data_IF_297370641163
#
_entry.id   IF_297370641163
#
_cell.length_a   1.000
_cell.length_b   1.000
_cell.length_c   1.000
_cell.angle_alpha   90.00
_cell.angle_beta   90.00
_cell.angle_gamma   90.00
#
_symmetry.space_group_name_H-M   'P 1'
#
loop_
_entity.id
_entity.type
_entity.pdbx_description
1 polymer ?
#
# COMPACT_ATOMS: atom_id res chain seq x y z
N UNK A 1 0.47 17.67 -26.85
CA UNK A 1 0.64 16.31 -26.18
C UNK A 1 2.15 15.86 -26.44
N UNK A 2 3.17 15.91 -25.94
CA UNK A 2 4.75 15.71 -26.08
C UNK A 2 4.83 14.06 -26.01
N UNK A 3 5.22 13.68 -27.04
CA UNK A 3 5.26 12.18 -26.84
C UNK A 3 6.08 11.77 -25.76
N UNK A 4 5.63 11.02 -25.10
CA UNK A 4 5.97 9.72 -23.90
C UNK A 4 7.25 8.91 -24.14
N UNK A 5 7.23 8.50 -25.90
CA UNK A 5 7.94 7.76 -26.39
C UNK A 5 9.23 8.05 -26.27
N UNK A 6 9.96 9.07 -26.64
CA UNK A 6 11.41 9.43 -26.35
C UNK A 6 12.24 9.77 -25.37
N UNK A 7 11.49 9.29 -24.05
CA UNK A 7 12.45 9.79 -22.50
C UNK A 7 12.67 8.36 -22.02
N UNK A 8 12.45 7.51 -22.56
CA UNK A 8 13.33 6.09 -21.77
C UNK A 8 15.02 5.82 -22.23
N UNK A 9 15.19 6.34 -21.60
CA UNK A 9 17.00 5.72 -21.91
C UNK A 9 17.34 4.93 -20.66
N UNK A 10 18.10 3.86 -20.54
CA UNK A 10 18.69 3.23 -19.53
C UNK A 10 20.34 3.77 -19.76
N UNK A 11 20.49 4.40 -18.64
CA UNK A 11 21.73 4.14 -18.55
C UNK A 11 22.56 3.41 -17.64
N UNK A 12 23.65 3.17 -17.60
CA UNK A 12 24.43 1.91 -16.86
C UNK A 12 24.82 3.17 -15.28
N UNK A 13 23.77 2.96 -14.74
CA UNK A 13 23.69 3.83 -13.38
C UNK A 13 22.44 3.61 -12.70
N UNK A 14 21.31 2.74 -13.80
CA UNK A 14 19.84 3.24 -12.56
C UNK A 14 18.99 3.92 -12.32
N UNK A 15 19.16 5.23 -13.28
CA UNK A 15 17.99 6.24 -13.54
C UNK A 15 17.60 6.58 -14.39
N UNK A 16 16.21 6.71 -14.39
CA UNK A 16 15.21 7.20 -15.60
C UNK A 16 14.71 8.14 -15.31
N UNK A 17 14.61 9.68 -16.30
CA UNK A 17 14.08 11.01 -16.01
C UNK A 17 12.84 10.81 -17.08
N UNK A 18 11.73 10.78 -16.55
CA UNK A 18 10.26 11.50 -17.35
C UNK A 18 10.94 13.22 -17.74
N UNK A 19 10.47 13.76 -18.85
CA UNK A 19 9.49 15.02 -19.44
C UNK A 19 9.21 15.77 -18.69
N UNK A 20 9.09 15.38 -17.33
CA UNK A 20 8.23 15.82 -16.55
C UNK A 20 8.42 16.86 -15.47
N UNK A 21 10.11 16.14 -15.50
CA UNK A 21 11.25 16.97 -13.90
C UNK A 21 11.23 15.52 -13.00
N UNK A 22 10.38 14.50 -12.81
CA UNK A 22 9.89 13.54 -12.00
C UNK A 22 10.99 12.45 -12.46
N UNK A 23 12.09 12.05 -11.39
CA UNK A 23 13.26 11.32 -11.43
C UNK A 23 12.88 9.74 -11.22
N UNK A 24 13.15 9.38 -11.70
CA UNK A 24 12.70 7.63 -11.05
C UNK A 24 13.66 7.07 -10.83
N UNK A 25 13.78 6.56 -9.13
CA UNK A 25 14.78 6.38 -8.42
C UNK A 25 14.88 4.90 -8.93
N UNK A 26 15.62 4.05 -9.06
CA UNK A 26 16.05 2.56 -9.35
C UNK A 26 16.93 2.25 -8.08
N UNK A 27 15.88 1.41 -7.12
CA UNK A 27 17.14 0.69 -6.29
C UNK A 27 18.04 0.00 -6.67
N UNK A 28 19.02 0.06 -5.86
CA UNK A 28 20.03 -0.85 -5.90
C UNK A 28 20.01 -2.04 -6.68
N UNK A 29 20.32 -2.59 -7.44
CA UNK A 29 20.35 -4.10 -7.62
C UNK A 29 21.25 -4.48 -6.51
N UNK A 30 20.00 -4.78 -5.84
CA UNK A 30 20.96 -5.81 -4.41
C UNK A 30 20.86 -7.11 -4.97
N UNK A 31 20.81 -7.79 -6.11
CA UNK A 31 21.05 -9.08 -6.78
C UNK A 31 19.78 -9.85 -6.29
N UNK A 32 19.03 -9.65 -5.50
CA UNK A 32 17.74 -10.14 -4.71
C UNK A 32 16.39 -10.21 -5.03
N UNK A 33 16.55 -9.88 -6.53
CA UNK A 33 14.91 -9.93 -7.13
C UNK A 33 14.54 -11.39 -7.72
N UNK A 34 13.50 -11.73 -7.57
CA UNK A 34 12.56 -12.70 -7.96
C UNK A 34 12.82 -13.21 -8.91
N UNK A 35 13.02 -14.35 -9.67
CA UNK A 35 13.21 -14.63 -11.14
C UNK A 35 11.89 -14.20 -11.90
N UNK A 36 12.73 -13.62 -12.92
CA UNK A 36 11.52 -12.70 -13.70
C UNK A 36 11.40 -11.20 -13.56
N UNK A 37 11.92 -10.50 -12.60
CA UNK A 37 11.16 -9.15 -11.85
C UNK A 37 12.92 -8.51 -11.58
N UNK A 38 12.71 -7.32 -11.96
CA UNK A 38 13.77 -6.11 -11.71
C UNK A 38 13.90 -5.64 -10.78
N UNK A 39 14.65 -5.04 -9.78
CA UNK A 39 14.57 -4.33 -8.80
C UNK A 39 13.88 -2.70 -9.15
N UNK A 40 13.04 -1.91 -9.11
CA UNK A 40 13.36 -1.00 -9.39
C UNK A 40 13.17 0.28 -8.61
N UNK A 41 12.69 -0.21 -7.13
CA UNK A 41 13.13 0.98 -6.07
C UNK A 41 13.29 -0.03 -4.74
N UNK A 42 14.04 0.01 -3.87
CA UNK A 42 14.45 -0.72 -2.46
C UNK A 42 14.51 0.66 -1.30
N UNK A 43 14.02 0.77 -0.51
CA UNK A 43 13.94 1.09 0.73
C UNK A 43 13.94 1.23 1.71
N UNK A 44 14.71 0.52 3.03
CA UNK A 44 14.72 0.69 4.17
C UNK A 44 13.87 1.84 5.48
N UNK A 45 13.65 2.93 4.42
CA UNK A 45 13.87 4.34 4.97
C UNK A 45 14.25 4.61 6.66
N UNK A 46 15.77 4.45 6.69
CA UNK A 46 16.48 4.59 7.89
C UNK A 46 16.55 6.35 7.72
N UNK A 47 16.57 6.94 6.56
CA UNK A 47 16.72 8.41 6.43
C UNK A 47 15.97 8.41 4.73
N UNK A 48 15.53 9.98 4.75
CA UNK A 48 14.43 10.41 3.44
C UNK A 48 15.38 10.21 2.00
N UNK A 49 14.91 9.59 0.90
CA UNK A 49 15.57 9.53 0.08
C UNK A 49 15.26 10.81 -0.95
N UNK A 50 14.27 11.68 -0.26
CA UNK A 50 13.80 12.39 -1.08
C UNK A 50 12.44 12.02 -2.12
N UNK A 51 11.89 11.20 -2.00
CA UNK A 51 11.41 10.53 -3.33
C UNK A 51 9.96 10.50 -2.82
N UNK A 52 9.98 10.50 -1.75
CA UNK A 52 7.90 10.63 -0.46
C UNK A 52 7.91 12.26 -0.29
N UNK A 53 6.73 12.00 -0.13
CA UNK A 53 6.29 13.63 1.07
C UNK A 53 5.41 12.99 1.43
N UNK A 54 5.62 14.04 3.12
CA UNK A 54 4.97 14.04 4.04
C UNK A 54 3.09 14.92 3.69
N UNK A 55 2.32 14.27 3.40
CA UNK A 55 1.04 15.25 3.19
C UNK A 55 0.60 15.81 4.61
N UNK A 56 0.09 16.74 4.44
CA UNK A 56 -0.69 18.08 5.27
C UNK A 56 -1.74 17.93 4.94
N UNK A 57 -2.88 17.45 5.07
CA UNK A 57 -4.42 17.55 4.68
C UNK A 57 -5.20 16.42 5.88
N UNK A 58 -6.25 16.35 5.74
CA UNK A 58 -7.75 15.85 6.47
C UNK A 58 -8.29 15.03 5.92
N UNK A 59 -8.82 13.91 5.56
CA UNK A 59 -9.24 13.12 4.86
C UNK A 59 -10.43 12.63 5.64
N UNK A 60 -11.93 12.22 4.38
CA UNK A 60 -13.03 12.47 4.71
C UNK A 60 -13.36 11.29 5.91
N UNK A 61 -12.45 10.04 5.74
CA UNK A 61 -13.29 9.08 6.29
C UNK A 61 -12.50 8.94 7.56
N UNK A 62 -11.38 9.45 8.18
CA UNK A 62 -11.11 9.39 9.12
C UNK A 62 -11.08 10.79 10.09
N UNK A 63 -10.46 10.44 11.30
CA UNK A 63 -10.61 11.57 12.61
C UNK A 63 -9.17 12.25 12.60
N UNK A 64 -8.03 11.90 11.95
CA UNK A 64 -7.19 12.54 12.12
C UNK A 64 -6.50 13.47 11.10
N UNK A 65 -5.83 14.28 11.32
CA UNK A 65 -5.11 15.41 10.92
C UNK A 65 -3.63 14.67 10.54
N UNK A 66 -3.91 14.54 9.17
CA UNK A 66 -2.22 14.43 8.71
C UNK A 66 -1.22 15.12 8.57
N UNK A 67 -0.11 15.11 9.28
CA UNK A 67 1.16 16.28 9.41
C UNK A 67 2.32 15.01 9.53
N UNK A 68 3.38 16.56 8.50
CA UNK A 68 4.95 15.80 8.64
C UNK A 68 5.82 15.25 9.66
N UNK A 69 5.33 15.95 11.01
CA UNK A 69 5.70 15.26 12.17
C UNK A 69 5.50 14.25 13.17
N UNK A 70 5.07 13.42 12.11
CA UNK A 70 4.05 12.01 12.13
C UNK A 70 5.07 10.94 11.32
N UNK A 71 5.76 11.50 10.39
CA UNK A 71 6.51 10.86 9.74
C UNK A 71 7.93 10.90 10.28
N UNK A 72 8.35 9.87 10.80
CA UNK A 72 9.83 10.17 11.39
C UNK A 72 10.94 8.84 10.79
N UNK A 73 11.57 9.05 10.22
CA UNK A 73 12.87 8.18 9.68
C UNK A 73 13.70 7.87 11.36
N UNK A 74 13.96 6.93 11.26
CA UNK A 74 15.20 5.66 11.91
C UNK A 74 15.52 4.64 11.88
N UNK A 75 17.03 4.13 12.32
CA UNK A 75 17.63 2.90 12.31
C UNK A 75 16.81 1.77 12.31
N UNK A 76 15.09 1.85 12.88
CA UNK A 76 14.55 0.64 12.65
C UNK A 76 13.97 1.01 11.10
N UNK A 77 13.85 1.75 10.72
CA UNK A 77 12.80 2.02 9.34
C UNK A 77 11.58 3.29 9.28
N UNK A 78 10.70 3.33 8.45
CA UNK A 78 9.85 4.48 8.60
C UNK A 78 8.85 4.33 10.29
N UNK A 79 8.64 5.24 10.90
CA UNK A 79 7.53 5.65 11.78
C UNK A 79 6.53 6.10 11.57
N UNK A 80 5.39 5.83 10.90
CA UNK A 80 4.36 6.49 11.12
C UNK A 80 3.27 6.69 12.21
N UNK A 81 3.02 7.62 12.61
CA UNK A 81 2.92 7.71 14.40
C UNK A 81 1.54 8.79 14.51
N UNK A 82 0.59 7.66 15.01
CA UNK A 82 -0.49 8.43 15.25
C UNK A 82 -0.38 8.85 16.97
N UNK A 83 -1.24 9.96 17.22
CA UNK A 83 -0.80 10.83 18.42
C UNK A 83 -2.74 11.46 18.51
N UNK A 84 -3.05 11.44 20.11
CA UNK A 84 -3.84 12.03 20.33
C UNK A 84 -2.90 13.66 20.70
N UNK A 85 -3.81 14.28 19.88
CA UNK A 85 -3.50 15.73 19.48
C UNK A 85 -4.36 16.42 18.50
N UNK A 86 -5.07 17.41 19.18
CA UNK A 86 -6.13 18.66 18.32
C UNK A 86 -4.71 19.47 17.33
N UNK A 87 -5.24 18.94 16.32
CA UNK A 87 -4.53 19.82 15.17
C UNK A 87 -5.78 19.63 13.99
N UNK A 88 -5.31 20.87 12.87
CA UNK A 88 -6.59 21.01 11.96
C UNK A 88 -8.07 20.71 11.92
N UNK A 89 -7.94 21.36 13.17
CA UNK A 89 -9.64 20.56 14.21
C UNK A 89 -10.72 19.27 13.58
N UNK A 90 -9.61 18.19 13.91
CA UNK A 90 -9.34 17.00 14.12
C UNK A 90 -8.76 16.73 15.40
N UNK A 91 -9.51 15.98 16.56
CA UNK A 91 -9.00 15.12 17.82
C UNK A 91 -7.60 14.58 17.62
N UNK A 92 -6.98 13.81 16.37
CA UNK A 92 -5.63 12.98 16.29
C UNK A 92 -4.94 13.75 15.26
N UNK A 93 -3.64 13.53 15.21
CA UNK A 93 -2.89 13.33 14.23
C UNK A 93 -1.99 12.38 13.66
N UNK A 94 -2.20 12.37 12.46
CA UNK A 94 -1.47 11.06 12.06
C UNK A 94 -0.58 11.39 10.90
N UNK A 95 0.43 9.96 9.95
CA UNK A 95 0.93 10.01 9.02
C UNK A 95 0.45 10.10 7.55
N UNK A 96 0.68 11.06 6.48
CA UNK A 96 -0.13 10.18 5.01
C UNK A 96 1.85 10.42 4.13
N UNK A 97 2.01 9.24 3.56
CA UNK A 97 3.85 9.25 3.35
C UNK A 97 2.83 8.80 1.82
N UNK A 98 3.65 9.90 1.09
CA UNK A 98 3.28 9.67 -0.72
C UNK A 98 4.38 9.62 -1.34
N UNK A 99 4.27 8.67 -1.86
CA UNK A 99 6.10 7.92 -3.14
C UNK A 99 5.35 8.58 -4.54
N UNK A 100 5.14 10.03 -4.85
CA UNK A 100 4.80 10.90 -6.50
C UNK A 100 5.95 10.56 -6.90
N UNK A 101 6.82 10.73 -6.58
CA UNK A 101 8.27 10.16 -7.67
C UNK A 101 8.54 8.99 -7.72
N UNK A 102 8.14 7.82 -6.59
CA UNK A 102 8.55 6.79 -7.30
C UNK A 102 7.22 6.42 -8.05
N UNK A 103 7.60 5.68 -9.38
CA UNK A 103 7.07 5.19 -10.90
C UNK A 103 7.00 4.09 -11.26
N UNK A 104 6.14 3.64 -10.97
CA UNK A 104 5.83 1.94 -10.85
C UNK A 104 5.13 2.16 -12.12
N UNK A 105 5.42 0.82 -12.83
CA UNK A 105 4.93 0.36 -14.21
C UNK A 105 3.30 -0.19 -14.29
N UNK A 106 2.84 -1.07 -14.85
CA UNK A 106 1.24 -1.15 -14.76
C UNK A 106 1.41 -2.73 -14.18
N UNK A 107 2.65 -3.59 -14.67
CA UNK A 107 2.75 -4.72 -14.53
C UNK A 107 3.90 -4.66 -13.28
N UNK A 108 4.16 -5.00 -11.64
CA UNK A 108 4.77 -5.05 -10.66
C UNK A 108 4.43 -5.32 -9.56
N UNK A 109 5.61 -5.86 -9.07
CA UNK A 109 5.67 -6.15 -7.35
C UNK A 109 5.98 -5.70 -6.30
N UNK A 110 5.37 -5.86 -5.26
CA UNK A 110 5.63 -5.00 -4.37
C UNK A 110 5.41 -5.70 -3.15
N UNK A 111 6.79 -5.77 -2.52
CA UNK A 111 6.80 -6.17 -0.92
C UNK A 111 7.32 -5.07 -0.05
N UNK A 112 6.35 -5.15 1.11
CA UNK A 112 6.52 -3.81 2.38
C UNK A 112 6.46 -4.97 3.12
N UNK A 113 7.71 -4.67 4.32
CA UNK A 113 7.89 -5.27 5.35
C UNK A 113 7.63 -4.44 7.03
N UNK A 114 6.52 -4.45 7.47
CA UNK A 114 5.89 -3.71 8.55
C UNK A 114 5.20 -4.50 9.64
N UNK A 115 5.78 -3.59 11.18
CA UNK A 115 4.74 -3.68 12.05
C UNK A 115 3.78 -3.03 12.00
N UNK A 116 2.66 -3.63 12.69
CA UNK A 116 1.47 -2.37 12.60
C UNK A 116 0.86 -2.38 13.90
N UNK A 117 0.08 -1.67 14.41
CA UNK A 117 -0.44 -1.20 15.72
C UNK A 117 -1.52 -2.02 15.93
N UNK A 118 -2.04 -2.51 16.76
CA UNK A 118 -3.18 -3.60 17.13
C UNK A 118 -3.90 -2.40 17.80
N UNK A 119 -4.01 -1.44 18.39
CA UNK A 119 -4.85 -0.78 19.25
C UNK A 119 -5.85 -0.46 18.58
N UNK A 120 -7.53 -0.57 19.73
CA UNK A 120 -8.55 -0.10 19.06
C UNK A 120 -8.63 1.52 17.96
N UNK A 121 -9.16 1.23 16.97
CA UNK A 121 -8.99 2.64 16.42
C UNK A 121 -8.31 3.07 15.52
N UNK A 122 -6.95 2.12 15.11
CA UNK A 122 -5.95 2.55 14.63
C UNK A 122 -6.75 1.75 12.96
N UNK A 123 -5.88 2.50 11.66
CA UNK A 123 -6.55 1.72 10.57
C UNK A 123 -5.64 2.27 10.06
N UNK A 124 -4.23 1.25 9.59
CA UNK A 124 -2.81 1.35 8.97
C UNK A 124 -3.09 0.50 7.60
N UNK A 125 -2.65 1.34 6.72
CA UNK A 125 -2.18 0.96 5.28
C UNK A 125 -0.90 0.96 4.99
N UNK A 126 -0.12 -0.02 5.16
CA UNK A 126 1.60 -0.06 5.02
C UNK A 126 1.80 0.01 4.12
N UNK A 127 1.57 -0.14 2.51
CA UNK A 127 1.09 -0.23 1.11
C UNK A 127 -0.03 -0.25 0.90
N UNK A 128 -0.39 1.23 0.00
CA UNK A 128 -1.36 0.83 -1.31
C UNK A 128 -0.94 1.93 -2.32
N UNK A 129 -1.34 1.54 -3.41
CA UNK A 129 -1.37 2.12 -5.01
C UNK A 129 -2.17 3.17 -5.19
N UNK A 130 -2.05 4.36 -5.95
CA UNK A 130 -2.86 5.08 -6.79
C UNK A 130 -2.60 5.40 -8.01
N UNK A 131 -2.92 5.12 -9.09
CA UNK A 131 -2.83 5.61 -10.32
C UNK A 131 -2.29 6.98 -10.98
N UNK A 132 -0.55 6.96 -11.45
CA UNK A 132 -0.21 8.57 -11.27
C UNK A 132 -0.73 9.15 -12.32
N UNK A 133 -1.19 8.74 -13.13
CA UNK A 133 -1.90 9.23 -14.78
C UNK A 133 -3.77 9.09 -14.59
N UNK A 134 -3.78 8.73 -13.69
CA UNK A 134 -5.59 8.62 -13.43
C UNK A 134 -6.44 8.73 -12.20
N UNK A 135 -7.23 9.69 -11.83
CA UNK A 135 -7.93 10.20 -10.43
C UNK A 135 -8.20 8.95 -10.09
N UNK A 136 -8.98 7.59 -11.03
CA UNK A 136 -9.48 6.61 -10.50
C UNK A 136 -8.58 5.25 -10.93
N UNK A 137 -8.82 4.42 -9.59
CA UNK A 137 -7.51 3.29 -9.55
C UNK A 137 -7.47 3.35 -8.12
N UNK A 138 -7.31 2.03 -7.00
CA UNK A 138 -6.51 2.18 -6.03
C UNK A 138 -6.55 0.48 -5.86
N UNK A 139 -5.13 0.44 -5.47
CA UNK A 139 -4.52 -1.26 -4.93
C UNK A 139 -4.44 -1.14 -3.54
N UNK A 140 -5.00 -1.64 -2.44
CA UNK A 140 -4.49 -1.80 -1.40
C UNK A 140 -3.96 -3.11 -1.02
N UNK A 141 -2.63 -3.36 -0.40
CA UNK A 141 -2.17 -4.35 -0.54
C UNK A 141 -2.02 -4.86 1.43
N UNK A 142 -2.65 -4.04 2.04
CA UNK A 142 -2.89 -4.60 3.37
C UNK A 142 -3.59 -2.91 4.39
N UNK A 143 -4.98 -3.79 4.61
CA UNK A 143 -5.48 -2.76 5.56
C UNK A 143 -5.94 -3.37 6.60
N UNK A 144 -5.54 -2.57 7.70
CA UNK A 144 -6.16 -3.40 9.09
C UNK A 144 -7.10 -2.53 9.68
N UNK A 145 -7.79 -3.22 10.75
CA UNK A 145 -8.68 -2.32 11.97
C UNK A 145 -9.01 -3.41 12.69
N UNK A 146 -7.94 -3.61 14.25
CA UNK A 146 -7.57 -3.94 14.81
C UNK A 146 -9.01 -3.88 15.87
N UNK A 147 -9.64 -5.31 16.45
CA UNK A 147 -10.29 -4.88 17.33
C UNK A 147 -12.25 -4.25 17.03
N UNK A 148 -12.05 -3.82 15.78
CA UNK A 148 -13.51 -3.07 15.01
C UNK A 148 -13.94 -3.40 14.32
N UNK A 149 -14.34 -4.66 14.31
CA UNK A 149 -15.69 -4.75 12.95
C UNK A 149 -15.98 -6.10 13.37
N UNK A 150 -16.87 -5.97 13.98
CA UNK A 150 -18.23 -6.94 14.44
C UNK A 150 -18.73 -7.65 13.31
N UNK A 151 -18.77 -6.75 11.92
CA UNK A 151 -19.37 -6.93 10.73
C UNK A 151 -18.13 -7.94 9.74
N UNK A 152 -17.06 -7.51 9.90
CA UNK A 152 -16.44 -8.74 9.38
C UNK A 152 -15.98 -9.67 9.35
N UNK A 153 -16.55 -10.46 10.49
CA UNK A 153 -16.22 -11.57 10.61
C UNK A 153 -14.91 -11.83 11.56
N UNK A 154 -14.65 -11.27 12.37
CA UNK A 154 -13.35 -11.17 12.47
C UNK A 154 -11.99 -11.37 11.85
N UNK A 155 -11.95 -10.46 10.54
CA UNK A 155 -11.13 -10.73 9.69
C UNK A 155 -9.81 -9.54 10.67
N UNK A 156 -8.28 -10.07 10.15
CA UNK A 156 -7.65 -9.09 11.15
C UNK A 156 -6.63 -8.44 10.08
N UNK A 157 -6.54 -9.13 8.69
CA UNK A 157 -6.16 -7.42 7.59
C UNK A 157 -7.19 -7.83 6.55
N UNK A 158 -7.18 -6.84 5.60
CA UNK A 158 -8.36 -7.06 3.90
C UNK A 158 -7.28 -6.55 3.26
N UNK A 159 -7.83 -6.71 1.74
CA UNK A 159 -7.06 -6.61 0.37
C UNK A 159 -7.89 -6.06 -0.15
N UNK A 160 -8.17 -4.71 -1.32
CA UNK A 160 -8.81 -4.20 -1.67
C UNK A 160 -8.17 -3.71 -3.54
N UNK A 161 -9.05 -3.53 -4.54
CA UNK A 161 -8.86 -3.13 -5.87
C UNK A 161 -10.44 -1.66 -5.69
N UNK A 162 -9.83 -0.52 -5.64
CA UNK A 162 -11.32 0.32 -6.08
C UNK A 162 -10.82 0.86 -7.48
N UNK A 163 -12.34 1.24 -7.98
CA UNK A 163 -12.40 1.98 -9.34
C UNK A 163 -12.88 3.31 -8.93
N UNK A 164 -13.93 4.12 -9.37
CA UNK A 164 -14.27 5.14 -9.46
C UNK A 164 -15.04 5.24 -8.09
N UNK A 165 -14.83 6.36 -7.11
CA UNK A 165 -15.54 6.01 -5.88
C UNK A 165 -17.12 6.86 -5.94
N UNK A 166 -17.13 7.64 -7.28
CA UNK A 166 -18.66 7.85 -7.50
C UNK A 166 -19.34 6.46 -7.98
N UNK A 167 -18.75 5.34 -8.68
CA UNK A 167 -19.75 4.52 -8.81
C UNK A 167 -20.01 3.54 -7.87
N UNK A 168 -20.99 2.51 -8.00
CA UNK A 168 -21.69 1.52 -7.65
C UNK A 168 -21.04 0.21 -7.86
N UNK A 169 -20.72 -1.01 -7.19
CA UNK A 169 -20.00 -0.55 -6.57
C UNK A 169 -18.59 -0.06 -6.85
N UNK A 170 -18.29 0.24 -5.64
CA UNK A 170 -16.95 1.19 -5.93
C UNK A 170 -15.49 0.42 -5.55
N UNK A 171 -15.65 -0.76 -5.00
CA UNK A 171 -14.67 -1.66 -4.44
C UNK A 171 -14.80 -3.17 -4.57
N UNK A 172 -13.60 -3.60 -4.97
CA UNK A 172 -13.98 -5.49 -4.13
C UNK A 172 -13.02 -5.47 -3.18
N UNK A 173 -13.07 -6.32 -1.99
CA UNK A 173 -12.07 -6.68 -1.04
C UNK A 173 -12.53 -7.91 -0.65
N UNK A 174 -11.32 -8.02 -0.08
CA UNK A 174 -11.35 -9.71 1.10
C UNK A 174 -10.56 -9.77 2.16
N UNK A 175 -11.44 -10.23 2.66
CA UNK A 175 -10.79 -10.20 4.23
C UNK A 175 -10.44 -11.76 4.58
N UNK A 176 -9.76 -11.38 5.78
CA UNK A 176 -7.83 -12.34 5.57
C UNK A 176 -7.98 -12.79 7.46
N UNK A 177 -7.52 -13.42 7.55
CA UNK A 177 -7.17 -14.07 8.79
C UNK A 177 -5.27 -14.24 9.41
N UNK A 178 -5.07 -13.63 10.14
CA UNK A 178 -3.28 -14.46 10.22
C UNK A 178 -3.54 -15.57 10.72
N UNK A 179 -4.33 -15.80 11.57
CA UNK A 179 -4.22 -17.60 11.70
C UNK A 179 -4.18 -18.44 11.03
N UNK A 180 -4.53 -18.21 9.32
CA UNK A 180 -3.78 -18.58 8.43
C UNK A 180 -2.45 -19.00 7.93
N UNK A 181 -1.67 -18.36 8.77
CA UNK A 181 -0.61 -18.13 8.31
C UNK A 181 0.23 -18.89 9.36
N UNK A 182 1.64 -19.08 9.39
CA UNK A 182 2.51 -20.07 10.04
C UNK A 182 2.93 -18.89 11.24
N UNK A 183 3.57 -17.64 10.90
CA UNK A 183 3.20 -16.51 11.60
C UNK A 183 1.72 -16.02 12.34
N UNK A 184 0.98 -16.02 13.01
CA UNK A 184 -0.28 -15.92 13.04
C UNK A 184 -0.60 -14.47 14.16
N UNK A 185 0.96 -14.15 14.69
CA UNK A 185 0.72 -13.02 15.65
C UNK A 185 0.64 -11.57 15.07
N UNK A 186 -0.92 -11.11 15.30
CA UNK A 186 -0.74 -9.64 14.26
C UNK A 186 0.38 -8.69 14.53
N UNK A 187 1.11 -8.53 16.15
CA UNK A 187 1.65 -7.70 16.40
C UNK A 187 2.88 -7.82 16.22
N UNK A 188 3.33 -8.79 15.10
CA UNK A 188 4.72 -9.13 14.90
C UNK A 188 5.08 -8.78 13.65
N UNK A 189 5.93 -8.20 13.33
CA UNK A 189 6.29 -7.80 11.98
C UNK A 189 5.78 -8.92 10.76
N UNK A 190 5.33 -8.23 9.39
CA UNK A 190 5.16 -9.21 8.50
C UNK A 190 5.62 -8.17 7.26
N UNK A 191 5.71 -9.41 6.03
CA UNK A 191 5.60 -9.16 4.74
C UNK A 191 4.48 -9.40 4.06
N UNK A 192 4.18 -7.84 3.63
CA UNK A 192 3.07 -7.63 2.68
C UNK A 192 3.29 -7.82 1.22
N UNK A 193 3.00 -8.71 0.15
CA UNK A 193 3.10 -8.63 -0.95
C UNK A 193 2.17 -8.64 -1.96
N UNK A 194 2.00 -7.31 -2.93
CA UNK A 194 1.13 -7.70 -3.63
C UNK A 194 1.83 -7.78 -5.60
N UNK A 195 1.43 -8.41 -6.65
CA UNK A 195 1.88 -9.00 -7.45
C UNK A 195 1.03 -9.27 -8.51
N UNK A 196 1.08 -7.83 -9.39
CA UNK A 196 0.82 -7.62 -10.63
C UNK A 196 0.73 -8.00 -12.35
N UNK A 197 0.20 -8.37 -12.99
CA UNK A 197 0.09 -8.86 -14.04
C UNK A 197 -0.75 -8.79 -14.83
N UNK A 198 -0.43 -9.10 -16.25
CA UNK A 198 -1.80 -8.89 -17.10
C UNK A 198 -3.36 -9.89 -16.54
N UNK A 199 -4.12 -9.62 -16.49
CA UNK A 199 -5.59 -9.76 -15.89
C UNK A 199 -5.23 -10.85 -14.91
N UNK A 200 -4.27 -10.42 -13.81
CA UNK A 200 -4.30 -11.15 -12.43
C UNK A 200 -3.85 -9.92 -11.70
N UNK A 201 -4.02 -9.75 -10.33
CA UNK A 201 -3.70 -9.54 -9.45
C UNK A 201 -3.58 -10.28 -7.84
N UNK A 202 -2.30 -10.88 -7.41
CA UNK A 202 -2.16 -11.83 -6.00
C UNK A 202 -1.64 -10.91 -4.97
N UNK A 203 -2.19 -11.42 -3.91
CA UNK A 203 -1.52 -10.64 -2.20
C UNK A 203 -1.26 -12.00 -2.32
N UNK A 204 -0.03 -11.91 -1.22
CA UNK A 204 0.87 -12.67 0.00
C UNK A 204 0.85 -11.75 1.16
N UNK A 205 1.13 -12.51 2.68
CA UNK A 205 1.46 -12.40 3.62
C UNK A 205 2.47 -13.90 3.84
N UNK A 206 4.23 -12.80 4.15
CA UNK A 206 4.94 -14.04 4.76
C UNK A 206 5.49 -15.49 3.73
N UNK A 207 4.97 -14.69 1.97
CA UNK A 207 5.32 -15.56 0.97
C UNK A 207 4.27 -16.58 1.54
N UNK A 208 3.20 -16.41 1.92
CA UNK A 208 1.71 -17.49 1.62
C UNK A 208 1.19 -16.47 0.96
N UNK A 209 0.83 -17.01 -0.04
CA UNK A 209 -0.29 -16.58 -0.99
C UNK A 209 -1.97 -16.79 -0.34
N UNK A 210 -2.25 -15.54 0.16
CA UNK A 210 -3.38 -15.33 0.93
C UNK A 210 -4.91 -15.25 0.22
N UNK A 211 -4.51 -14.13 -1.59
CA UNK A 211 -5.93 -14.04 -1.90
C UNK A 211 -5.15 -13.57 -3.49
N UNK A 212 -6.01 -13.80 -4.24
CA UNK A 212 -6.07 -13.62 -6.02
C UNK A 212 -7.32 -13.21 -6.77
N UNK A 213 -6.96 -12.53 -7.60
CA UNK A 213 -8.32 -12.39 -8.53
C UNK A 213 -7.76 -12.87 -10.12
N UNK A 214 -8.10 -13.31 -10.74
CA UNK A 214 -7.50 -13.89 -11.67
C UNK A 214 -8.74 -14.59 -13.15
N UNK A 215 -9.67 -13.86 -12.61
CA UNK A 215 -10.97 -14.60 -13.23
C UNK A 215 -11.47 -15.94 -13.56
N UNK A 216 -10.64 -16.78 -12.38
CA UNK A 216 -10.99 -17.68 -12.56
C UNK A 216 -12.19 -18.32 -11.23
N UNK A 217 -12.72 -19.96 -11.62
CA UNK A 217 -13.79 -19.80 -10.45
C UNK A 217 -14.04 -19.74 -8.96
N UNK A 218 -14.71 -19.02 -8.35
CA UNK A 218 -14.36 -18.52 -7.08
C UNK A 218 -13.81 -20.14 -5.99
N UNK A 219 -12.98 -20.16 -5.76
CA UNK A 219 -12.30 -21.45 -4.61
C UNK A 219 -11.32 -21.13 -3.13
N UNK A 220 -11.95 -22.13 -2.75
CA UNK A 220 -11.45 -21.77 -0.60
C UNK A 220 -10.55 -23.00 -0.93
N UNK A 221 -9.21 -22.79 -0.09
CA UNK A 221 -8.65 -23.98 0.09
C UNK A 221 -7.90 -23.86 1.28
N UNK A 222 -8.53 -22.99 2.68
CA UNK A 222 -7.94 -23.23 3.50
C UNK A 222 -7.25 -22.07 3.93
N UNK A 223 -6.17 -21.58 3.26
CA UNK A 223 -5.38 -20.18 3.01
C UNK A 223 -5.42 -19.18 1.80
N UNK A 224 -5.82 -19.53 0.54
CA UNK A 224 -5.46 -19.24 -0.60
C UNK A 224 -7.15 -19.04 -1.08
N UNK A 225 -7.79 -17.82 -1.35
CA UNK A 225 -8.48 -17.41 -1.97
C UNK A 225 -8.95 -16.90 -3.18
N UNK A 226 -9.15 -17.63 -4.40
CA UNK A 226 -9.35 -16.87 -5.26
C UNK A 226 -10.37 -16.72 -5.31
N UNK A 227 -10.79 -15.61 -6.53
CA UNK A 227 -12.04 -14.85 -7.37
C UNK A 227 -11.91 -14.17 -8.65
N UNK A 228 -13.07 -13.92 -9.32
CA UNK A 228 -12.93 -13.42 -10.30
C UNK A 228 -12.64 -12.31 -10.72
N UNK A 229 -11.89 -11.96 -11.38
CA UNK A 229 -11.60 -10.12 -11.76
C UNK A 229 -13.04 -9.67 -11.81
N UNK A 230 -12.85 -8.13 -11.13
CA UNK A 230 -14.22 -8.08 -11.06
C UNK A 230 -14.13 -7.26 -12.78
N UNK A 231 -16.17 -7.20 -13.18
CA UNK A 231 -16.07 -6.84 -14.42
C UNK A 231 -15.51 -5.57 -15.12
N UNK A 232 -15.30 -4.45 -14.40
CA UNK A 232 -14.78 -3.37 -14.66
C UNK A 232 -12.95 -3.29 -14.64
N UNK A 233 -12.34 -4.10 -14.36
CA UNK A 233 -11.00 -4.20 -13.36
C UNK A 233 -10.20 -3.92 -15.05
N UNK A 234 -10.67 -4.22 -16.26
CA UNK A 234 -9.73 -3.87 -17.36
C UNK A 234 -9.75 -2.45 -17.38
N UNK A 235 -11.08 -1.98 -17.56
CA UNK A 235 -10.96 -0.39 -17.42
C UNK A 235 -10.34 0.81 -16.51
N UNK A 236 -9.97 0.06 -15.58
CA UNK A 236 -9.06 0.48 -14.57
C UNK A 236 -7.57 0.33 -14.04
N UNK A 237 -7.48 -1.28 -14.76
CA UNK A 237 -5.90 -1.59 -14.31
C UNK A 237 -5.23 -2.51 -15.33
N UNK A 238 -5.84 -2.48 -16.59
CA UNK A 238 -5.35 -3.16 -17.84
C UNK A 238 -4.88 -2.10 -18.84
N UNK A 239 -5.02 -0.48 -18.12
CA UNK A 239 -4.75 0.57 -19.78
C UNK A 239 -3.15 0.44 -19.56
N UNK A 240 -2.50 0.15 -20.93
CA UNK A 240 -1.41 -0.19 -20.86
C UNK A 240 -0.35 1.02 -20.43
N UNK A 241 -0.78 2.03 -20.41
CA UNK A 241 0.64 3.48 -20.07
C UNK A 241 0.10 3.95 -18.54
N UNK A 242 -0.81 2.55 -17.83
CA UNK A 242 -0.97 2.80 -16.66
C UNK A 242 0.43 2.89 -15.87
N UNK A 243 0.48 3.82 -14.83
CA UNK A 243 1.24 3.94 -13.99
C UNK A 243 0.94 4.54 -12.78
N UNK A 244 1.65 3.47 -11.57
CA UNK A 244 1.22 3.57 -10.35
C UNK A 244 1.91 4.71 -9.37
N UNK A 245 1.73 5.24 -8.14
CA UNK A 245 2.61 5.44 -7.18
C UNK A 245 1.96 4.66 -5.92
N UNK A 246 3.14 4.74 -5.20
CA UNK A 246 2.72 4.06 -3.60
C UNK A 246 2.65 5.10 -2.66
N UNK A 247 1.70 4.74 -1.62
CA UNK A 247 1.46 5.22 -0.36
C UNK A 247 1.58 4.57 0.60
N UNK A 248 1.75 5.23 2.11
CA UNK A 248 1.79 4.30 3.06
C UNK A 248 1.29 5.52 4.27
N UNK A 249 -0.32 4.95 5.14
CA UNK A 249 -0.70 5.40 5.84
C UNK A 249 -1.37 5.43 7.30
N UNK A 250 -1.34 5.75 8.34
CA UNK A 250 -1.91 5.55 9.25
C UNK A 250 -3.35 6.73 9.64
N UNK A 251 -4.44 5.65 9.46
CA UNK A 251 -5.96 6.41 9.51
C UNK A 251 -5.93 6.26 11.24
N UNK A 252 -6.93 7.19 11.96
CA UNK A 252 -7.29 6.85 13.42
C UNK A 252 -8.94 7.34 13.44
N UNK A 253 -9.63 6.46 13.69
CA UNK A 253 -11.37 6.80 14.08
C UNK A 253 -11.81 7.14 12.82
N UNK A 254 -13.03 7.32 12.63
CA UNK A 254 -13.70 8.10 11.70
C UNK A 254 -14.89 7.01 11.52
N UNK A 255 -15.59 7.03 9.54
CA UNK A 255 -16.39 6.13 9.84
C UNK A 255 -16.12 4.80 9.23
N UNK A 256 -14.44 4.39 9.34
CA UNK A 256 -14.24 2.82 9.10
C UNK A 256 -13.83 2.63 10.03
N UNK A 257 -13.30 3.40 11.02
CA UNK A 257 -12.41 2.64 12.82
C UNK A 257 -13.40 2.84 13.39
N UNK A 258 -13.02 2.40 14.77
CA UNK A 258 -13.88 3.01 15.91
C UNK A 258 -13.11 3.60 16.18
N UNK A 259 -13.38 4.62 17.62
CA UNK A 259 -12.24 5.83 18.21
C UNK A 259 -11.56 4.80 19.36
N UNK A 260 -10.38 5.77 19.12
CA UNK A 260 -9.30 5.02 19.86
C UNK A 260 -10.05 4.85 21.55
N UNK A 261 -10.04 4.33 22.45
CA UNK A 261 -10.11 4.23 23.83
C UNK A 261 -9.77 5.71 24.48
N UNK A 262 -10.46 6.29 25.27
CA UNK A 262 -10.30 7.49 25.98
C UNK A 262 -8.61 7.70 26.75
N UNK A 263 -8.13 6.44 27.40
CA UNK A 263 -6.75 6.50 27.68
C UNK A 263 -5.46 6.82 26.62
N UNK A 264 -5.52 6.34 25.47
CA UNK A 264 -4.70 5.85 24.55
C UNK A 264 -4.02 6.96 23.70
N UNK A 265 -2.93 7.37 24.14
CA UNK A 265 -1.90 8.48 23.37
C UNK A 265 -1.36 9.06 22.21
N UNK A 266 -0.65 7.79 21.80
CA UNK A 266 -0.04 7.32 20.84
C UNK A 266 -0.06 5.55 20.16
N UNK A 267 0.06 5.71 19.39
CA UNK A 267 0.71 4.39 18.22
C UNK A 267 1.84 4.32 17.08
N UNK A 268 2.36 3.46 16.84
CA UNK A 268 3.01 3.90 15.62
C UNK A 268 2.95 2.40 14.71
N UNK A 269 2.88 2.75 13.14
CA UNK A 269 3.01 1.87 12.37
C UNK A 269 4.77 1.82 12.11
N UNK A 270 5.38 0.95 11.71
CA UNK A 270 6.93 0.57 11.54
C UNK A 270 6.94 -0.10 10.06
N UNK A 271 7.47 0.90 8.68
CA UNK A 271 7.51 0.48 7.62
C UNK A 271 9.02 0.13 7.90
N UNK A 272 9.91 -1.78 7.93
CA UNK A 272 10.86 -1.72 7.77
C UNK A 272 11.49 -1.90 6.22
N UNK A 273 10.68 -1.78 5.64
CA UNK A 273 11.95 -2.14 4.18
C UNK A 273 10.21 -2.01 3.32
N UNK A 274 10.53 -1.37 2.06
CA UNK A 274 9.78 -1.43 0.76
C UNK A 274 11.18 -1.80 -0.54
N UNK A 275 10.51 -3.21 -1.06
CA UNK A 275 11.20 -3.21 -2.30
C UNK A 275 10.03 -3.27 -3.09
N UNK A 276 10.22 -2.95 -4.78
CA UNK A 276 9.05 -2.88 -5.90
C UNK A 276 10.08 -3.12 -7.06
N UNK A 277 9.10 -4.10 -7.87
CA UNK A 277 10.19 -5.03 -8.89
C UNK A 277 9.00 -4.53 -10.23
N UNK A 278 9.40 -4.28 -11.26
CA UNK A 278 9.02 -4.45 -12.44
C UNK A 278 9.07 -5.73 -13.33
N UNK A 279 8.32 -6.41 -13.72
CA UNK A 279 8.30 -7.53 -15.02
C UNK A 279 9.31 -7.37 -16.13
N UNK A 280 10.44 -8.21 -16.18
CA UNK A 280 10.97 -8.31 -16.98
C UNK A 280 10.56 -8.62 -18.29
N UNK A 281 10.84 -8.81 -19.47
CA UNK A 281 10.45 -9.13 -20.95
C UNK A 281 10.86 -10.57 -21.30
#
# INVERSE_FOLDING_TARGET
MADLKESYHATAGGWRSFNTGNVIAYGVDDGEAPAGWRTIYSSTFQTDDGLWNARQETQSNDNSYNHPDNIVHSPGGLRVIGRRENRGGRPYTSGDYTGDSVVVPNYFRADVTATLPIEPGMWPAPLWFRPLNSPHGEIDVCETWPFDWPNRGGADFSVALHRDYSLSPRHVSSFLKYSMLSNSNPATTHTYTVIKTQNRIEFLCDGTRVYCWDGGTPSWNGTLRIGPLPEWYATYFEVPERIWYPRITLQIGGSEATEPDGSWMESEMIIHSLKIYELED
#
